data_IF_927033220870
#
_entry.id   IF_927033220870
#
_cell.length_a   1.000
_cell.length_b   1.000
_cell.length_c   1.000
_cell.angle_alpha   90.00
_cell.angle_beta   90.00
_cell.angle_gamma   90.00
#
_symmetry.space_group_name_H-M   'P 1'
#
loop_
_entity.id
_entity.type
_entity.pdbx_description
1 polymer ?
#
# COMPACT_ATOMS: atom_id res chain seq x y z
N UNK A 1 11.26 21.52 -0.12
CA UNK A 1 9.92 21.76 -0.53
C UNK A 1 10.09 20.98 -1.71
N UNK A 2 9.26 19.67 -2.19
CA UNK A 2 9.47 17.94 -2.42
C UNK A 2 8.45 18.12 -3.35
N UNK A 3 7.98 19.48 -4.49
CA UNK A 3 6.96 19.35 -4.69
C UNK A 3 6.65 18.91 -6.66
N UNK A 4 8.54 18.42 -6.65
CA UNK A 4 8.57 18.10 -8.03
C UNK A 4 9.42 16.66 -8.00
N UNK A 5 9.12 15.67 -7.06
CA UNK A 5 9.18 14.73 -7.03
C UNK A 5 8.51 13.49 -7.48
N UNK A 6 9.10 12.98 -8.77
CA UNK A 6 8.38 12.31 -9.46
C UNK A 6 9.09 10.88 -9.34
N UNK A 7 10.11 10.28 -8.72
CA UNK A 7 10.57 8.72 -8.22
C UNK A 7 11.14 9.46 -7.19
N UNK A 8 10.98 7.91 -6.12
CA UNK A 8 11.06 8.09 -5.02
C UNK A 8 11.66 6.27 -4.67
N UNK A 9 12.67 6.14 -4.29
CA UNK A 9 13.22 4.96 -4.24
C UNK A 9 14.09 4.67 -2.48
N UNK A 10 12.85 3.58 -2.08
CA UNK A 10 12.97 3.50 -0.68
C UNK A 10 13.67 1.89 -0.29
N UNK A 11 13.58 1.42 -1.76
CA UNK A 11 14.51 -0.26 -1.20
C UNK A 11 14.96 -0.59 -0.28
N UNK A 12 15.14 -1.93 0.12
CA UNK A 12 16.28 -2.44 0.98
C UNK A 12 15.92 -1.38 2.27
N UNK A 13 15.11 -1.24 2.59
CA UNK A 13 15.04 -0.65 4.32
C UNK A 13 13.95 -1.27 4.94
N UNK A 14 13.94 -1.04 6.15
CA UNK A 14 13.29 -2.03 7.40
C UNK A 14 11.62 -1.74 7.54
N UNK A 15 11.47 -0.91 6.94
CA UNK A 15 9.48 -0.65 6.95
C UNK A 15 8.93 -1.78 7.23
N UNK A 16 8.33 -1.91 8.40
CA UNK A 16 7.24 -2.84 8.50
C UNK A 16 5.74 -2.58 7.96
N UNK A 17 5.31 -1.56 7.79
CA UNK A 17 3.89 -1.18 7.98
C UNK A 17 3.84 -0.14 6.79
N UNK A 18 2.69 -0.20 6.18
CA UNK A 18 2.07 0.98 5.24
C UNK A 18 2.19 2.60 6.01
N UNK A 19 1.86 2.47 7.84
CA UNK A 19 1.48 3.10 8.47
C UNK A 19 2.24 4.51 8.52
N UNK A 20 3.78 4.52 8.03
CA UNK A 20 4.67 5.47 8.11
C UNK A 20 4.78 6.18 7.44
N UNK A 21 3.98 6.25 6.46
CA UNK A 21 3.88 6.70 4.90
C UNK A 21 3.17 7.62 4.57
N UNK A 22 2.10 7.90 5.43
CA UNK A 22 1.09 9.12 5.56
C UNK A 22 1.76 10.31 4.51
N UNK A 23 2.71 10.79 4.93
CA UNK A 23 3.48 11.72 3.70
C UNK A 23 3.81 11.62 2.78
N UNK A 24 3.42 10.53 2.12
CA UNK A 24 3.64 10.45 0.62
C UNK A 24 2.45 10.89 -0.01
N UNK A 25 1.76 10.70 0.42
CA UNK A 25 0.37 11.47 -0.07
C UNK A 25 0.33 13.05 -0.39
N UNK A 26 1.38 13.42 0.13
CA UNK A 26 1.93 15.05 -0.11
C UNK A 26 2.91 15.12 -1.27
N UNK A 27 2.86 14.08 -1.89
CA UNK A 27 4.09 13.82 -2.74
C UNK A 27 3.01 13.93 -4.54
N UNK A 28 2.42 14.66 -5.07
CA UNK A 28 1.61 14.92 -5.47
C UNK A 28 2.10 14.48 -7.02
N UNK A 29 3.34 14.90 -7.30
CA UNK A 29 3.79 14.51 -8.59
C UNK A 29 4.58 13.49 -8.76
N UNK A 30 4.62 12.08 -7.25
CA UNK A 30 5.07 10.88 -7.44
C UNK A 30 4.46 9.90 -8.51
N UNK A 31 5.34 9.53 -9.42
CA UNK A 31 4.75 8.63 -10.24
C UNK A 31 5.37 7.46 -10.19
N UNK A 32 6.94 7.11 -9.68
CA UNK A 32 7.19 5.97 -9.19
C UNK A 32 7.83 5.98 -7.83
N UNK A 33 7.57 4.51 -7.74
CA UNK A 33 7.80 4.32 -6.24
C UNK A 33 8.79 2.86 -6.27
N UNK A 34 9.42 2.61 -5.47
CA UNK A 34 10.62 1.76 -5.06
C UNK A 34 10.35 1.57 -3.79
N UNK A 35 10.43 0.59 -3.34
CA UNK A 35 9.69 -0.33 -1.56
C UNK A 35 9.98 -1.42 -1.44
N UNK A 36 10.89 -2.02 -2.77
CA UNK A 36 10.91 -3.65 -2.57
C UNK A 36 12.31 -3.83 -1.72
N UNK A 37 11.98 -5.37 -1.12
CA UNK A 37 13.13 -5.71 -0.22
C UNK A 37 13.35 -4.89 1.22
N UNK A 38 11.97 -4.38 1.91
CA UNK A 38 11.62 -4.44 2.57
C UNK A 38 10.96 -5.45 3.78
N UNK A 39 10.55 -5.20 5.46
CA UNK A 39 10.01 -6.06 6.29
C UNK A 39 8.37 -5.73 6.41
N UNK A 40 7.91 -5.41 5.16
CA UNK A 40 6.29 -4.77 5.58
C UNK A 40 5.93 -6.39 5.09
N UNK A 41 5.02 -6.97 5.84
CA UNK A 41 4.10 -7.86 6.88
C UNK A 41 4.99 -8.95 7.30
N UNK A 42 6.06 -8.71 7.36
CA UNK A 42 7.01 -10.14 8.32
C UNK A 42 6.78 -9.99 9.46
N UNK A 43 5.91 -9.17 10.16
CA UNK A 43 5.05 -8.64 11.72
C UNK A 43 3.56 -8.35 11.55
N UNK A 44 2.75 -9.79 11.64
CA UNK A 44 1.45 -8.83 12.40
C UNK A 44 1.68 -7.18 12.93
N UNK A 45 0.98 -6.24 11.72
CA UNK A 45 0.61 -4.75 12.49
C UNK A 45 -0.24 -5.48 13.85
N UNK A 46 0.95 -4.49 14.82
CA UNK A 46 0.04 -4.35 16.30
C UNK A 46 -1.21 -3.70 16.05
N UNK A 47 -2.57 -4.38 15.72
CA UNK A 47 -3.83 -4.00 15.41
C UNK A 47 -4.53 -3.47 16.75
N UNK A 48 -4.08 -3.25 17.70
CA UNK A 48 -3.88 -2.40 19.15
C UNK A 48 -4.55 -1.10 18.78
N UNK A 49 -3.69 -0.39 17.83
CA UNK A 49 -3.48 0.66 17.74
C UNK A 49 -4.77 1.05 16.02
N UNK A 50 -5.19 0.23 15.54
CA UNK A 50 -6.55 0.65 14.89
C UNK A 50 -7.86 0.13 15.55
N UNK A 51 -7.65 -0.60 16.81
CA UNK A 51 -9.10 -0.18 17.95
C UNK A 51 -9.18 0.18 18.79
N UNK A 52 -8.53 1.72 18.97
CA UNK A 52 -8.27 2.92 19.38
C UNK A 52 -9.27 4.07 18.80
N UNK A 53 -9.06 3.96 17.62
CA UNK A 53 -9.63 4.91 15.98
C UNK A 53 -10.70 4.25 15.75
N UNK A 54 -11.34 2.79 15.58
CA UNK A 54 -12.77 2.28 15.42
C UNK A 54 -13.60 2.77 15.91
N UNK A 55 -13.31 3.39 17.40
CA UNK A 55 -14.04 4.14 18.62
C UNK A 55 -14.72 4.88 18.63
N UNK A 56 -13.65 6.33 17.69
CA UNK A 56 -14.16 7.99 17.62
C UNK A 56 -14.85 8.05 16.19
N UNK A 57 -15.07 6.85 15.17
CA UNK A 57 -15.73 7.57 14.02
C UNK A 57 -16.64 6.70 13.94
N UNK A 58 -18.23 7.31 14.73
CA UNK A 58 -19.32 6.92 14.38
C UNK A 58 -19.86 8.29 13.44
N UNK A 59 -19.44 8.46 12.24
CA UNK A 59 -20.29 8.80 11.41
C UNK A 59 -20.20 8.34 9.66
N UNK A 60 -21.03 7.91 9.07
CA UNK A 60 -21.09 7.51 8.19
C UNK A 60 -20.43 7.46 6.92
N UNK A 61 -20.40 6.06 6.02
CA UNK A 61 -19.84 5.66 4.90
C UNK A 61 -18.24 5.46 4.37
N UNK A 62 -18.22 4.42 4.57
CA UNK A 62 -18.18 3.09 3.31
C UNK A 62 -17.55 2.03 3.65
N UNK A 63 -18.20 0.95 3.98
CA UNK A 63 -18.29 -0.56 4.21
C UNK A 63 -17.21 -0.65 2.98
N UNK A 64 -15.97 -0.75 3.30
CA UNK A 64 -14.71 -1.20 2.44
C UNK A 64 -15.22 -3.36 2.95
N UNK A 65 -15.98 -3.49 2.22
CA UNK A 65 -16.30 -4.89 1.70
C UNK A 65 -14.66 -5.63 1.66
N UNK A 66 -14.06 -5.79 2.66
CA UNK A 66 -12.54 -6.29 2.73
C UNK A 66 -12.61 -7.64 3.28
N UNK A 67 -13.56 -8.00 4.07
CA UNK A 67 -14.22 -9.50 4.22
C UNK A 67 -14.12 -10.40 3.03
N UNK A 68 -13.95 -9.48 1.91
CA UNK A 68 -13.18 -10.46 0.12
C UNK A 68 -12.33 -10.54 -0.27
N UNK A 69 -11.02 -9.88 0.61
CA UNK A 69 -9.67 -10.28 0.50
C UNK A 69 -8.99 -10.90 1.28
N UNK A 70 -9.25 -11.23 2.30
CA UNK A 70 -8.59 -12.08 3.57
C UNK A 70 -8.48 -13.32 2.48
N UNK A 71 -7.36 -13.45 2.51
CA UNK A 71 -6.46 -14.81 2.57
C UNK A 71 -5.94 -15.37 3.23
N UNK A 72 -6.15 -17.06 3.73
CA UNK A 72 -5.18 -17.69 4.71
C UNK A 72 -4.25 -16.99 5.26
N UNK A 73 -3.25 -16.35 4.43
CA UNK A 73 -1.72 -15.80 4.28
C UNK A 73 -2.06 -14.21 4.92
N UNK A 74 -2.73 -13.56 4.36
CA UNK A 74 -2.28 -12.23 4.40
C UNK A 74 -3.46 -11.25 5.73
N UNK A 75 -3.18 -10.34 6.35
CA UNK A 75 -3.51 -9.82 7.46
C UNK A 75 -4.83 -8.64 6.40
N UNK A 76 -6.13 -9.10 7.20
CA UNK A 76 -6.80 -8.15 6.25
C UNK A 76 -6.32 -6.29 6.48
N UNK A 77 -5.59 -6.26 7.60
CA UNK A 77 -5.23 -4.85 7.99
C UNK A 77 -4.09 -4.28 6.77
N UNK A 78 -3.16 -5.17 7.08
CA UNK A 78 -2.00 -4.77 5.62
C UNK A 78 -2.59 -4.59 4.94
N UNK A 79 -3.54 -5.33 4.37
CA UNK A 79 -3.96 -5.54 2.84
C UNK A 79 -5.16 -3.63 2.79
N UNK A 80 -5.52 -3.42 4.01
CA UNK A 80 -6.37 -2.31 3.81
C UNK A 80 -5.47 -0.85 4.19
N UNK A 81 -4.16 -1.23 4.52
CA UNK A 81 -3.33 -0.03 4.91
C UNK A 81 -2.88 0.31 3.35
N UNK A 82 -2.41 -1.06 2.53
CA UNK A 82 -2.15 -0.53 1.26
C UNK A 82 -3.08 0.20 0.47
N UNK A 83 -4.45 -0.57 0.17
CA UNK A 83 -5.26 0.05 -0.22
C UNK A 83 -5.76 1.39 -0.43
N UNK A 84 -5.42 2.41 1.02
CA UNK A 84 -5.67 3.77 1.63
C UNK A 84 -4.54 4.34 1.57
N UNK A 85 -3.59 3.76 1.46
CA UNK A 85 -2.18 4.62 1.09
C UNK A 85 -1.86 4.63 -0.83
N UNK A 86 -2.47 3.59 -1.34
CA UNK A 86 -2.13 3.58 -2.97
C UNK A 86 -3.33 4.41 -3.21
N UNK A 87 -4.30 4.53 -3.20
CA UNK A 87 -5.76 4.90 -4.09
C UNK A 87 -5.46 6.49 -4.29
N UNK A 88 -4.59 6.64 -3.51
CA UNK A 88 -4.79 8.83 -3.59
C UNK A 88 -3.30 8.96 -4.04
N UNK A 89 -2.79 7.95 -4.79
CA UNK A 89 -1.06 7.75 -5.07
C UNK A 89 -1.69 7.71 -7.05
N UNK A 90 -0.86 8.84 -8.09
CA UNK A 90 -0.93 8.70 -8.90
C UNK A 90 0.28 7.87 -9.80
N UNK A 91 0.49 7.01 -9.17
CA UNK A 91 1.51 6.08 -9.91
C UNK A 91 1.54 5.42 -10.86
N UNK A 92 2.71 5.54 -11.52
CA UNK A 92 2.94 4.73 -12.74
C UNK A 92 3.85 3.41 -12.82
N UNK A 93 4.95 3.49 -12.04
CA UNK A 93 5.46 2.58 -11.59
C UNK A 93 5.54 2.07 -9.67
N UNK A 94 5.35 0.99 -9.57
CA UNK A 94 5.59 0.11 -7.49
C UNK A 94 6.52 -0.52 -8.26
N UNK A 95 7.00 -1.06 -7.14
CA UNK A 95 8.17 -2.03 -6.87
C UNK A 95 8.25 -2.40 -5.47
N UNK A 96 7.55 -3.91 -5.00
CA UNK A 96 7.15 -3.96 -3.80
C UNK A 96 7.88 -5.29 -3.64
N UNK A 97 8.55 -6.24 -4.63
CA UNK A 97 9.12 -7.08 -4.73
C UNK A 97 10.08 -7.28 -3.66
N UNK A 98 10.19 -8.78 -2.79
CA UNK A 98 11.18 -8.94 -1.91
C UNK A 98 10.14 -8.50 -0.39
N UNK A 99 9.21 -8.12 -0.13
CA UNK A 99 8.64 -7.89 1.22
C UNK A 99 7.97 -9.23 1.58
N UNK A 100 7.34 -9.44 2.84
CA UNK A 100 6.22 -10.81 2.48
C UNK A 100 4.65 -11.03 2.46
N UNK A 101 4.72 -9.05 2.36
CA UNK A 101 3.36 -9.08 1.53
C UNK A 101 3.24 -9.33 0.10
N UNK A 102 4.10 -9.34 -0.37
CA UNK A 102 4.32 -9.48 -1.74
C UNK A 102 3.65 -10.57 -2.56
N UNK A 103 3.02 -11.10 -2.48
CA UNK A 103 2.18 -12.23 -2.74
C UNK A 103 0.87 -11.60 -4.15
N UNK A 104 0.31 -12.84 -4.68
CA UNK A 104 -0.38 -12.25 -5.89
C UNK A 104 -2.07 -12.17 -5.84
N UNK A 105 -2.17 -11.73 -4.84
CA UNK A 105 -3.82 -11.14 -4.09
C UNK A 105 -3.22 -9.68 -4.14
N UNK A 106 -2.35 -9.38 -3.22
CA UNK A 106 -2.09 -8.03 -3.40
C UNK A 106 -1.40 -7.15 -4.12
N UNK A 107 -0.72 -7.87 -5.51
CA UNK A 107 -0.45 -7.32 -6.36
C UNK A 107 -1.84 -7.23 -7.08
N UNK A 108 -2.47 -8.13 -7.71
CA UNK A 108 -3.75 -8.15 -8.02
C UNK A 108 -4.76 -6.90 -7.58
N UNK A 109 -4.72 -7.08 -6.48
CA UNK A 109 -5.41 -5.37 -5.64
C UNK A 109 -4.77 -4.30 -6.14
N UNK A 110 -3.71 -4.16 -5.89
CA UNK A 110 -2.91 -2.70 -6.52
C UNK A 110 -2.96 -2.41 -7.85
N UNK A 111 -2.99 -3.10 -8.88
CA UNK A 111 -3.53 -3.09 -10.30
C UNK A 111 -5.24 -2.48 -10.41
N UNK A 112 -5.71 -2.82 -9.20
CA UNK A 112 -7.26 -2.20 -9.32
C UNK A 112 -7.44 -1.08 -8.63
N UNK A 113 -6.23 -0.70 -7.64
CA UNK A 113 -6.19 0.53 -6.56
C UNK A 113 -5.57 1.58 -7.40
N UNK A 114 -4.66 0.83 -8.36
CA UNK A 114 -3.86 2.23 -8.90
C UNK A 114 -4.14 2.51 -10.51
N UNK A 115 -5.29 3.03 -11.19
CA UNK A 115 -5.69 2.56 -12.23
C UNK A 115 -4.75 3.56 -13.29
N UNK A 116 -3.60 4.15 -12.26
CA UNK A 116 -2.29 4.49 -13.83
C UNK A 116 -1.37 4.10 -13.60
N UNK A 117 -1.35 2.66 -13.14
CA UNK A 117 0.04 1.82 -13.14
C UNK A 117 0.23 0.99 -13.93
N UNK A 118 1.02 1.43 -15.06
CA UNK A 118 1.66 0.48 -16.15
C UNK A 118 2.93 -0.47 -15.49
N UNK A 119 3.55 -0.25 -14.78
CA UNK A 119 4.81 -1.04 -14.24
C UNK A 119 4.59 -1.79 -12.60
N UNK A 120 4.86 -3.12 -12.70
CA UNK A 120 4.75 -3.26 -10.94
C UNK A 120 5.87 -4.45 -11.31
N UNK A 121 6.92 -4.52 -10.08
CA UNK A 121 8.01 -5.29 -10.27
C UNK A 121 8.56 -5.26 -11.52
N UNK A 122 7.84 -4.69 -12.14
CA UNK A 122 9.22 -4.63 -13.60
C UNK A 122 8.26 -5.34 -14.57
N UNK A 123 7.50 -5.82 -13.95
CA UNK A 123 6.09 -6.45 -15.17
C UNK A 123 5.08 -5.56 -15.69
N UNK A 124 4.85 -5.73 -17.34
CA UNK A 124 3.85 -4.58 -17.36
C UNK A 124 2.79 -4.91 -16.79
N UNK A 125 1.63 -3.90 -16.52
CA UNK A 125 0.12 -4.46 -15.87
C UNK A 125 -0.92 -4.17 -17.28
N UNK A 126 -1.15 -5.07 -17.21
CA UNK A 126 -2.55 -4.87 -18.30
C UNK A 126 -3.49 -4.64 -17.50
N UNK A 127 -4.19 -3.54 -17.95
CA UNK A 127 -5.86 -3.39 -17.44
C UNK A 127 -6.85 -3.88 -18.08
#
# INVERSE_FOLDING_TARGET
MLHLLSCLNLSYNKFRSFTDWEPLVLLKSLEELNISHNEIGVHCVDTTRYVHSSLFSRTEGNDCNLDCYATEHIQVADTCEAVFLFKNLQLRKLDIAGNAVANENLRSLLVKVLPKLQWLDGEAVDH
#
